data_IF_154221882518
#
_entry.id   IF_154221882518
#
_cell.length_a   1.000
_cell.length_b   1.000
_cell.length_c   1.000
_cell.angle_alpha   90.00
_cell.angle_beta   90.00
_cell.angle_gamma   90.00
#
_symmetry.space_group_name_H-M   'P 1'
#
loop_
_entity.id
_entity.type
_entity.pdbx_description
1 polymer ?
#
# COMPACT_ATOMS: atom_id res chain seq x y z
N UNK A 1 13.63 3.07 -9.84
CA UNK A 1 11.99 3.86 -9.26
C UNK A 1 10.88 3.09 -10.03
N UNK A 2 9.89 3.26 -9.35
CA UNK A 2 8.68 2.45 -9.93
C UNK A 2 7.83 3.52 -9.71
N UNK A 3 6.93 4.16 -10.84
CA UNK A 3 5.63 4.62 -10.48
C UNK A 3 4.58 3.87 -10.91
N UNK A 4 3.68 3.82 -10.22
CA UNK A 4 2.66 2.69 -9.76
C UNK A 4 1.06 3.28 -9.96
N UNK A 5 0.28 2.87 -11.00
CA UNK A 5 -1.40 3.26 -10.89
C UNK A 5 -1.71 1.99 -11.00
N UNK A 6 -2.84 2.20 -9.97
CA UNK A 6 -3.51 1.14 -9.05
C UNK A 6 -4.87 1.34 -8.60
N UNK A 7 -5.66 0.23 -8.80
CA UNK A 7 -7.28 0.53 -8.84
C UNK A 7 -7.38 0.54 -7.31
N UNK A 8 -7.96 1.65 -6.40
CA UNK A 8 -8.41 2.02 -5.09
C UNK A 8 -9.38 1.63 -4.98
N UNK A 9 -9.52 1.37 -3.22
CA UNK A 9 -10.89 0.99 -2.81
C UNK A 9 -11.12 1.76 -1.50
N UNK A 10 -12.21 2.30 -1.27
CA UNK A 10 -12.69 2.64 -0.03
C UNK A 10 -13.71 2.42 0.95
N UNK A 11 -13.17 1.86 2.24
CA UNK A 11 -14.35 0.95 2.90
C UNK A 11 -14.77 1.83 4.28
N UNK A 12 -15.45 2.45 4.30
CA UNK A 12 -15.90 3.33 5.36
C UNK A 12 -16.34 3.08 6.46
N UNK A 13 -16.68 1.41 6.59
CA UNK A 13 -16.90 1.46 8.19
C UNK A 13 -16.45 -0.41 7.96
N UNK A 14 -15.88 -1.28 9.22
CA UNK A 14 -15.19 -2.34 9.44
C UNK A 14 -16.84 -3.11 8.62
N UNK A 15 -18.19 -3.37 8.93
CA UNK A 15 -19.31 -3.71 8.30
C UNK A 15 -20.12 -3.52 7.19
N UNK A 16 -19.20 -2.56 6.62
CA UNK A 16 -19.43 -2.19 5.47
C UNK A 16 -18.56 -2.56 3.81
N UNK A 17 -18.98 -2.62 2.75
CA UNK A 17 -18.49 -3.42 1.42
C UNK A 17 -17.62 -2.36 0.82
N UNK A 18 -16.63 -2.43 0.45
CA UNK A 18 -15.58 -1.70 -0.19
C UNK A 18 -16.20 -1.33 -1.58
N UNK A 19 -15.59 -0.18 -1.44
CA UNK A 19 -16.53 0.63 -2.65
C UNK A 19 -15.31 1.36 -3.77
N UNK A 20 -14.81 0.81 -5.27
CA UNK A 20 -14.26 0.92 -5.97
C UNK A 20 -14.08 2.77 -5.81
N UNK A 21 -12.83 3.50 -6.00
CA UNK A 21 -12.63 5.18 -5.71
C UNK A 21 -12.03 5.19 -6.90
N UNK A 22 -11.50 4.60 -8.36
CA UNK A 22 -10.65 4.83 -8.96
C UNK A 22 -9.13 4.39 -9.09
N UNK A 23 -8.32 5.26 -9.84
CA UNK A 23 -6.86 4.82 -9.60
C UNK A 23 -6.61 5.72 -8.84
N UNK A 24 -5.16 5.03 -7.63
CA UNK A 24 -4.29 5.88 -6.62
C UNK A 24 -3.12 5.92 -7.65
N UNK A 25 -2.84 6.64 -7.83
CA UNK A 25 -0.93 6.75 -8.12
C UNK A 25 -0.06 7.37 -7.18
N UNK A 26 1.43 6.56 -7.11
CA UNK A 26 2.28 6.65 -5.91
C UNK A 26 3.65 6.44 -7.03
N UNK A 27 4.68 6.59 -5.83
CA UNK A 27 5.77 6.36 -6.47
C UNK A 27 6.66 5.33 -5.78
N UNK A 28 7.32 4.16 -5.76
CA UNK A 28 8.42 3.28 -4.41
C UNK A 28 9.30 3.62 -5.37
N UNK A 29 10.16 4.64 -4.80
CA UNK A 29 11.70 4.96 -4.30
C UNK A 29 12.86 3.70 -4.10
N UNK A 30 13.86 4.12 -4.18
CA UNK A 30 14.58 3.23 -3.94
C UNK A 30 15.14 2.71 -2.32
N UNK A 31 14.77 3.26 -1.52
CA UNK A 31 14.61 3.17 -0.12
C UNK A 31 13.45 3.03 0.16
N UNK A 32 11.86 2.66 -0.34
CA UNK A 32 11.11 2.07 -0.10
C UNK A 32 10.99 0.73 -0.45
N UNK A 33 11.55 0.94 -1.87
CA UNK A 33 11.52 -1.21 -2.36
C UNK A 33 12.85 -1.54 -1.34
N UNK A 34 13.79 -1.21 -1.05
CA UNK A 34 14.65 -1.65 -0.43
C UNK A 34 13.66 -2.52 0.92
N UNK A 35 13.22 -1.66 1.64
CA UNK A 35 12.52 -2.44 2.87
C UNK A 35 11.58 -2.90 2.87
N UNK A 36 10.41 -3.02 1.26
CA UNK A 36 10.08 -4.14 0.84
C UNK A 36 10.13 -4.97 0.72
N UNK A 37 11.88 -5.41 0.22
CA UNK A 37 12.02 -6.54 -0.31
C UNK A 37 12.95 -7.15 1.36
N UNK A 38 13.21 -6.16 2.45
CA UNK A 38 13.13 -6.60 3.88
C UNK A 38 12.53 -7.18 4.44
N UNK A 39 10.76 -6.65 4.24
CA UNK A 39 9.92 -7.15 4.60
C UNK A 39 9.51 -8.78 3.95
N UNK A 40 9.67 -8.75 3.26
CA UNK A 40 9.89 -9.82 2.27
C UNK A 40 10.56 -11.14 2.84
N UNK A 41 11.65 -10.51 3.12
CA UNK A 41 12.81 -12.29 3.32
C UNK A 41 12.25 -11.85 4.91
N UNK A 42 12.32 -11.45 5.95
CA UNK A 42 11.44 -11.02 7.35
C UNK A 42 10.45 -12.44 7.49
N UNK A 43 9.47 -11.82 6.51
CA UNK A 43 8.34 -12.53 6.80
C UNK A 43 8.53 -14.26 6.29
N UNK A 44 9.16 -14.67 5.24
CA UNK A 44 10.14 -15.98 4.74
C UNK A 44 10.50 -16.15 6.04
N UNK A 45 11.57 -15.89 6.68
CA UNK A 45 12.39 -16.43 8.02
C UNK A 45 11.48 -16.56 8.81
N UNK A 46 10.62 -15.61 9.52
CA UNK A 46 9.68 -15.99 10.60
C UNK A 46 8.21 -16.12 10.54
N UNK A 47 7.48 -16.48 9.62
CA UNK A 47 6.58 -17.52 9.03
C UNK A 47 5.63 -16.30 9.91
N UNK A 48 5.91 -14.98 9.92
CA UNK A 48 4.64 -13.94 10.07
C UNK A 48 3.58 -13.59 9.23
N UNK A 49 2.30 -13.59 9.10
CA UNK A 49 1.67 -13.19 8.21
C UNK A 49 1.81 -11.72 7.21
N UNK A 50 2.06 -11.31 7.83
CA UNK A 50 1.98 -9.71 7.54
C UNK A 50 2.82 -9.04 7.81
N UNK A 51 3.34 -7.69 7.72
CA UNK A 51 4.33 -6.72 7.91
C UNK A 51 3.64 -5.57 7.32
N UNK A 52 3.63 -4.59 7.67
CA UNK A 52 3.44 -3.31 8.29
C UNK A 52 4.81 -1.74 7.87
N UNK A 53 4.71 -1.39 6.48
CA UNK A 53 5.95 -0.55 6.29
C UNK A 53 5.75 0.85 6.14
N UNK A 54 5.90 2.00 6.75
CA UNK A 54 5.50 2.85 7.19
C UNK A 54 6.39 3.92 5.70
N UNK A 55 5.40 4.86 5.47
CA UNK A 55 5.87 5.51 4.03
C UNK A 55 5.85 6.75 4.29
N UNK A 56 7.12 7.56 4.24
CA UNK A 56 6.99 8.81 3.95
C UNK A 56 6.47 9.44 2.99
N UNK A 57 5.27 9.87 3.99
CA UNK A 57 3.98 10.90 2.99
C UNK A 57 4.55 12.33 1.95
N UNK A 58 5.91 12.45 2.26
CA UNK A 58 6.77 13.66 1.73
C UNK A 58 7.21 13.06 0.48
N UNK A 59 7.49 12.12 0.27
CA UNK A 59 8.77 11.38 -0.74
C UNK A 59 7.47 10.69 -1.72
N UNK A 60 6.09 10.01 -1.45
CA UNK A 60 6.04 9.22 -2.34
C UNK A 60 5.11 9.53 -3.77
N UNK A 61 5.00 11.07 -3.54
CA UNK A 61 4.01 11.66 -4.36
C UNK A 61 2.91 10.92 -4.59
N UNK A 62 1.77 11.19 -3.76
CA UNK A 62 1.02 10.27 -4.04
C UNK A 62 -0.60 11.16 -4.60
N UNK A 63 -0.94 10.36 -5.30
CA UNK A 63 -2.25 11.30 -5.97
C UNK A 63 -3.64 10.29 -6.01
N UNK A 64 -4.56 10.65 -5.20
CA UNK A 64 -5.63 10.18 -5.06
C UNK A 64 -6.94 10.81 -5.90
N UNK A 65 -7.80 10.40 -5.90
CA UNK A 65 -8.77 10.40 -7.03
C UNK A 65 -9.77 11.03 -5.86
N UNK A 66 -10.46 12.48 -6.50
CA UNK A 66 -11.09 13.49 -5.75
C UNK A 66 -11.86 13.50 -4.97
N UNK A 67 -11.56 13.86 -3.64
CA UNK A 67 -12.71 13.37 -2.22
C UNK A 67 -12.14 12.70 -1.51
N UNK A 68 -11.08 11.75 -1.63
CA UNK A 68 -10.42 10.88 -0.76
C UNK A 68 -8.82 10.69 -0.64
N UNK A 69 -8.55 12.16 -0.16
CA UNK A 69 -7.34 12.80 -0.02
C UNK A 69 -7.22 13.68 1.38
N UNK A 70 -6.76 14.47 2.27
CA UNK A 70 -5.72 13.43 2.42
C UNK A 70 -6.01 12.01 3.12
N UNK A 71 -4.85 11.54 3.78
CA UNK A 71 -4.81 10.21 4.29
C UNK A 71 -3.93 10.12 5.77
N UNK A 72 -4.23 9.71 6.35
CA UNK A 72 -3.46 10.02 8.09
C UNK A 72 -2.41 8.61 8.45
N UNK A 73 -2.27 8.07 8.05
CA UNK A 73 -1.47 6.61 8.54
C UNK A 73 -1.20 5.88 7.13
N UNK A 74 -0.73 6.51 6.13
CA UNK A 74 -0.40 5.75 4.83
C UNK A 74 0.71 4.50 5.35
N UNK A 75 0.64 3.59 4.55
CA UNK A 75 2.01 2.39 4.85
C UNK A 75 1.57 1.59 3.70
N UNK A 76 2.98 0.56 3.71
CA UNK A 76 2.53 -0.33 2.41
C UNK A 76 2.17 -1.78 3.51
N UNK A 77 1.20 -2.55 2.99
CA UNK A 77 0.77 -4.09 3.95
C UNK A 77 1.59 -4.95 2.79
N UNK A 78 2.57 -5.56 3.68
CA UNK A 78 3.29 -6.36 2.91
C UNK A 78 2.92 -7.74 3.43
N UNK A 79 2.79 -8.80 2.56
CA UNK A 79 2.10 -10.36 2.76
C UNK A 79 2.76 -11.35 1.67
N UNK A 80 3.33 -12.28 2.26
CA UNK A 80 3.41 -13.63 1.48
C UNK A 80 2.22 -14.35 0.77
N UNK A 81 2.39 -14.19 -0.87
CA UNK A 81 1.56 -15.23 -1.50
C UNK A 81 1.96 -16.32 -2.11
N UNK A 82 1.91 -17.23 -1.90
CA UNK A 82 2.63 -18.60 -2.47
C UNK A 82 3.97 -18.37 -2.40
N UNK A 83 4.80 -18.00 -1.21
CA UNK A 83 6.43 -17.83 -1.22
C UNK A 83 6.49 -16.23 -1.60
N UNK A 84 5.76 -15.88 -2.48
CA UNK A 84 6.15 -14.55 -2.86
C UNK A 84 5.88 -13.28 -2.43
N UNK A 85 6.45 -12.50 -1.96
CA UNK A 85 6.29 -11.37 -1.59
C UNK A 85 5.06 -10.27 -2.40
N UNK A 86 3.75 -9.74 -1.51
CA UNK A 86 2.98 -8.90 -2.27
C UNK A 86 2.72 -7.51 -1.66
N UNK A 87 2.58 -6.47 -1.50
CA UNK A 87 2.06 -5.29 -0.86
C UNK A 87 0.60 -4.57 -1.63
N UNK A 88 0.51 -3.96 -0.69
CA UNK A 88 -0.68 -3.10 -1.18
C UNK A 88 -0.60 -1.36 -0.31
N UNK A 89 -1.07 -0.56 -1.00
CA UNK A 89 -1.24 0.67 0.07
C UNK A 89 -2.32 0.22 1.02
N UNK A 90 -2.12 0.93 2.25
CA UNK A 90 -3.08 1.34 3.35
C UNK A 90 -3.20 2.29 4.02
N UNK A 91 -4.07 2.83 3.85
CA UNK A 91 -3.77 4.16 5.17
C UNK A 91 -5.92 5.11 5.18
N UNK A 92 -5.58 5.39 6.17
CA UNK A 92 -7.48 5.75 6.84
C UNK A 92 -8.00 7.70 5.81
N UNK A 93 -8.38 7.58 5.13
CA UNK A 93 -9.24 9.14 4.72
C UNK A 93 -9.32 9.90 5.87
N UNK A 94 -8.12 11.10 6.45
CA UNK A 94 -8.11 11.91 7.52
C UNK A 94 -9.16 12.74 7.69
N UNK A 95 -10.49 13.00 7.00
CA UNK A 95 -11.95 13.43 7.41
C UNK A 95 -12.80 12.25 8.00
N UNK A 96 -12.84 11.61 7.78
CA UNK A 96 -13.88 10.28 8.20
C UNK A 96 -13.25 9.02 8.88
N UNK A 97 -12.00 9.05 9.14
CA UNK A 97 -11.62 7.76 9.00
C UNK A 97 -11.61 6.23 8.21
N UNK A 98 -12.11 6.60 7.09
CA UNK A 98 -12.82 5.46 6.50
C UNK A 98 -11.21 4.85 5.57
N UNK A 99 -11.42 3.80 5.98
CA UNK A 99 -9.87 2.77 5.15
C UNK A 99 -9.88 2.92 4.18
N UNK A 100 -8.62 3.12 3.21
CA UNK A 100 -8.63 3.15 2.04
C UNK A 100 -7.35 2.55 1.73
N UNK A 101 -7.44 1.67 0.39
CA UNK A 101 -6.48 1.10 0.01
C UNK A 101 -6.39 0.64 -1.34
N UNK A 102 -5.35 -0.09 -1.96
CA UNK A 102 -5.02 -0.37 -3.46
C UNK A 102 -5.17 -1.80 -3.43
N UNK A 103 -5.59 -2.14 -4.31
CA UNK A 103 -5.21 -4.22 -5.02
C UNK A 103 -3.53 -4.12 -4.98
N UNK A 104 -3.32 -5.37 -4.46
CA UNK A 104 -1.94 -5.87 -4.50
C UNK A 104 -0.91 -6.21 -5.40
N UNK A 105 0.22 -5.53 -5.22
CA UNK A 105 1.13 -5.75 -6.50
C UNK A 105 2.36 -6.91 -6.44
N UNK A 106 3.15 -7.53 -6.65
CA UNK A 106 4.32 -8.38 -6.40
C UNK A 106 5.35 -7.36 -6.32
N UNK A 107 6.34 -7.54 -5.12
CA UNK A 107 7.18 -6.91 -4.98
C UNK A 107 8.60 -6.66 -6.07
N UNK A 108 8.74 -8.20 -6.89
CA UNK A 108 9.46 -8.43 -7.85
C UNK A 108 9.28 -7.89 -9.01
N UNK A 109 8.29 -7.26 -8.99
CA UNK A 109 7.77 -5.83 -10.35
C UNK A 109 8.14 -5.12 -10.58
N UNK A 110 8.70 -4.68 -9.13
CA UNK A 110 9.04 -3.44 -9.09
C UNK A 110 10.62 -2.74 -9.84
N UNK A 111 10.55 -2.16 -10.67
CA UNK A 111 11.38 -2.05 -11.18
C UNK A 111 12.85 -1.58 -10.66
N UNK A 112 14.43 -1.93 -10.75
CA UNK A 112 15.25 -1.39 -9.86
C UNK A 112 15.07 0.33 -10.66
#
# INVERSE_FOLDING_TARGET
>A
MSALTIEGWCKPSPDQKSIPIGEIHFYVDGPLHVRLEDAEERLQKSHEREAMVDVDMGSMDLIMPEGYAPLSDCQMRVYLHHERGQFHLVGHRASDGSLIYTNAVLIDQLLE
#
